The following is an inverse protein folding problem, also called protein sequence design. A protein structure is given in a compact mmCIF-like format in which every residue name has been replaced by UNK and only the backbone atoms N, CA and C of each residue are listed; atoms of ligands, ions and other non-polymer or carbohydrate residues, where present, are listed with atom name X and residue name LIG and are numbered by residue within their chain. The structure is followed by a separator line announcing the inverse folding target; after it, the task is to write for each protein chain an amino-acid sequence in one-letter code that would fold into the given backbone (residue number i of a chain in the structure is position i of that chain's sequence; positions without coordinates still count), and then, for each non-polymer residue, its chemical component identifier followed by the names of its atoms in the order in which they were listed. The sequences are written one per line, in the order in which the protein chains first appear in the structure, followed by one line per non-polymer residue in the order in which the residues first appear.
data_IF_130369801340
#
_entry.id   IF_130369801340
#
_cell.length_a   1.000
_cell.length_b   1.000
_cell.length_c   1.000
_cell.angle_alpha   90.00
_cell.angle_beta   90.00
_cell.angle_gamma   90.00
#
_symmetry.space_group_name_H-M   'P 1'
#
loop_
_entity.id
_entity.type
_entity.pdbx_description
1 polymer ?
#
# COMPACT_ATOMS: atom_id res chain seq x y z
N UNK A 1 9.83 -13.15 5.90
CA UNK A 1 8.70 -14.13 5.56
C UNK A 1 7.75 -12.92 5.21
N UNK A 2 7.21 -12.04 6.54
CA UNK A 2 5.96 -11.03 6.24
C UNK A 2 6.90 -9.59 5.57
N UNK A 3 7.82 -9.44 4.93
CA UNK A 3 8.25 -8.33 4.15
C UNK A 3 7.98 -8.78 2.60
N UNK A 4 8.01 -10.29 2.83
CA UNK A 4 8.30 -11.10 1.53
C UNK A 4 6.85 -10.46 0.87
N UNK A 5 5.49 -10.87 1.52
CA UNK A 5 4.64 -10.79 1.37
C UNK A 5 3.92 -9.15 1.02
N UNK A 6 4.71 -8.23 1.76
CA UNK A 6 4.18 -7.41 1.57
C UNK A 6 4.94 -6.75 -0.12
N UNK A 7 6.04 -7.19 -0.06
CA UNK A 7 6.68 -7.27 -1.76
C UNK A 7 6.23 -7.23 -2.82
N UNK A 8 5.48 -8.78 -2.97
CA UNK A 8 4.57 -9.30 -3.39
C UNK A 8 3.74 -8.59 -3.79
N UNK A 9 2.49 -8.27 -2.42
CA UNK A 9 1.42 -7.89 -2.61
C UNK A 9 1.54 -5.99 -3.65
N UNK A 10 2.77 -5.60 -3.36
CA UNK A 10 2.74 -4.46 -3.94
C UNK A 10 3.53 -4.40 -5.48
N UNK A 11 4.46 -5.75 -5.70
CA UNK A 11 4.41 -5.81 -7.00
C UNK A 11 3.24 -6.31 -7.73
N UNK A 12 2.59 -7.17 -7.27
CA UNK A 12 1.03 -7.15 -7.55
C UNK A 12 0.35 -6.51 -8.03
N UNK A 13 0.12 -5.46 -6.74
CA UNK A 13 -0.44 -4.16 -7.15
C UNK A 13 -0.05 -3.12 -8.11
N UNK A 14 1.50 -3.10 -8.84
CA UNK A 14 1.71 -2.17 -9.71
C UNK A 14 1.42 -3.22 -10.82
N UNK A 15 1.76 -4.69 -11.19
CA UNK A 15 1.61 -5.15 -12.15
C UNK A 15 0.35 -5.19 -12.68
N UNK A 16 -0.82 -4.25 -12.00
CA UNK A 16 -2.25 -4.31 -12.73
C UNK A 16 -2.11 -2.80 -13.47
N UNK A 17 -1.06 -1.87 -13.58
CA UNK A 17 -1.45 -1.12 -14.72
C UNK A 17 -1.00 -1.51 -15.80
N UNK A 18 -0.42 -2.90 -15.98
CA UNK A 18 -0.24 -3.32 -17.28
C UNK A 18 -0.92 -4.90 -17.59
N UNK A 19 -2.10 -4.55 -16.55
CA UNK A 19 -3.42 -5.42 -17.55
C UNK A 19 -4.79 -4.98 -18.02
N UNK A 20 -4.85 -5.28 -19.20
CA UNK A 20 -6.09 -4.49 -19.83
C UNK A 20 -7.26 -4.45 -19.01
N UNK A 21 -7.40 -5.70 -18.50
CA UNK A 21 -8.56 -5.54 -18.06
C UNK A 21 -8.89 -4.76 -16.19
N UNK A 22 -7.56 -4.23 -16.16
CA UNK A 22 -8.01 -3.13 -15.25
C UNK A 22 -8.28 -1.67 -15.68
N UNK A 23 -9.48 -1.13 -14.99
CA UNK A 23 -9.52 0.08 -15.44
C UNK A 23 -8.53 1.42 -14.79
N UNK A 24 -8.09 2.38 -15.60
CA UNK A 24 -7.10 2.60 -15.22
C UNK A 24 -6.85 3.62 -13.77
N UNK A 25 -7.94 4.27 -13.18
CA UNK A 25 -8.19 4.50 -11.81
C UNK A 25 -8.08 3.61 -11.37
N UNK A 26 -8.47 2.14 -11.46
CA UNK A 26 -8.45 1.06 -10.34
C UNK A 26 -7.09 0.39 -10.06
N UNK A 27 -6.12 0.52 -11.19
CA UNK A 27 -5.15 0.48 -11.05
C UNK A 27 -4.26 1.10 -10.53
N UNK A 28 -4.33 2.18 -10.64
CA UNK A 28 -3.94 3.58 -10.12
C UNK A 28 -4.27 3.64 -8.28
N UNK A 29 -5.38 3.56 -8.06
CA UNK A 29 -5.48 3.39 -6.74
C UNK A 29 -5.00 1.92 -6.00
N UNK A 30 -4.99 0.90 -6.69
CA UNK A 30 -3.74 -0.33 -6.29
C UNK A 30 -2.75 0.13 -6.22
N UNK A 31 -2.09 0.25 -6.82
CA UNK A 31 -0.55 0.90 -7.01
C UNK A 31 -0.46 1.47 -6.06
N UNK A 32 -1.13 2.92 -5.62
CA UNK A 32 -0.80 3.96 -4.98
C UNK A 32 -1.20 3.28 -3.26
N UNK A 33 -2.42 2.80 -3.06
CA UNK A 33 -2.50 2.22 -2.00
C UNK A 33 -1.81 1.27 -1.42
N UNK A 34 -1.02 -0.07 -2.09
CA UNK A 34 -0.44 -0.62 -1.66
C UNK A 34 0.88 0.05 -1.76
N UNK A 35 1.74 1.04 -2.05
CA UNK A 35 2.29 1.62 -1.83
C UNK A 35 2.55 2.33 -0.35
N UNK A 36 1.56 3.24 -0.27
CA UNK A 36 1.16 3.93 1.04
C UNK A 36 0.98 2.47 2.19
N UNK A 37 0.71 1.59 2.45
CA UNK A 37 0.52 0.44 3.24
C UNK A 37 1.97 -0.19 3.45
N UNK A 38 2.41 -0.04 2.13
CA UNK A 38 3.98 -0.84 2.45
C UNK A 38 4.90 0.29 2.69
N UNK A 39 4.66 1.65 2.79
CA UNK A 39 5.55 3.12 3.14
C UNK A 39 5.09 3.11 5.28
N UNK A 40 3.52 2.44 5.34
CA UNK A 40 3.41 2.47 6.59
C UNK A 40 4.17 1.28 7.46
N UNK A 41 4.86 0.37 6.95
CA UNK A 41 5.06 -1.05 7.43
C UNK A 41 6.34 -0.42 7.24
N UNK A 42 7.06 -0.04 6.18
CA UNK A 42 8.77 0.64 6.45
C UNK A 42 8.61 1.53 7.27
N UNK A 43 8.16 2.29 7.98
CA UNK A 43 8.13 3.38 9.00
C UNK A 43 7.73 2.89 9.92
N UNK A 44 6.99 2.05 10.08
CA UNK A 44 6.95 0.97 11.67
C UNK A 44 8.22 0.55 11.96
N UNK A 45 8.78 -0.52 10.88
CA UNK A 45 10.19 -0.90 10.91
C UNK A 45 11.40 -0.33 11.19
N UNK A 46 11.33 0.98 10.61
CA UNK A 46 12.17 1.77 10.81
C UNK A 46 11.99 2.49 12.02
N UNK A 47 11.19 2.60 12.45
CA UNK A 47 11.29 3.56 13.87
C UNK A 47 11.42 2.16 15.32
N UNK A 48 11.12 1.10 14.90
CA UNK A 48 11.80 0.40 15.90
C UNK A 48 13.11 -0.71 15.81
N UNK A 49 13.49 -0.33 14.38
CA UNK A 49 15.14 -1.24 14.29
C UNK A 49 15.81 -0.13 13.78
N UNK A 50 15.64 1.35 13.64
CA UNK A 50 16.96 2.17 13.20
C UNK A 50 16.70 3.17 14.35
N UNK A 51 15.58 3.98 14.12
CA UNK A 51 16.12 5.36 15.29
C UNK A 51 14.37 5.47 15.16
N UNK A 52 14.40 5.91 16.25
CA UNK A 52 12.62 6.65 17.02
C UNK A 52 12.36 8.06 15.55
N UNK A 53 11.58 8.04 15.13
CA UNK A 53 10.75 9.04 14.14
C UNK A 53 9.96 9.72 15.06
N UNK A 54 9.45 11.20 14.77
CA UNK A 54 8.61 11.76 15.65
C UNK A 54 7.30 12.16 14.88
N UNK A 55 6.25 11.26 16.24
CA UNK A 55 4.79 10.86 16.01
C UNK A 55 4.57 9.81 14.90
N UNK A 56 5.40 8.67 14.86
CA UNK A 56 5.73 7.95 14.02
C UNK A 56 3.99 7.00 14.77
N UNK A 57 3.85 7.31 15.27
CA UNK A 57 2.10 6.39 15.49
C UNK A 57 1.20 6.69 14.88
N UNK A 58 1.10 8.12 14.83
CA UNK A 58 -0.10 8.87 13.57
C UNK A 58 0.38 9.08 12.08
N UNK A 59 2.10 8.94 12.05
CA UNK A 59 1.96 8.86 10.06
C UNK A 59 1.89 7.41 10.01
N UNK A 60 2.16 6.41 10.86
CA UNK A 60 1.87 4.55 10.39
C UNK A 60 0.47 4.69 10.20
N UNK A 61 -0.20 5.07 11.08
CA UNK A 61 -2.27 4.87 10.87
C UNK A 61 -2.49 5.78 10.12
N UNK A 62 -1.70 7.05 9.82
CA UNK A 62 -2.13 7.41 8.71
C UNK A 62 -2.00 7.02 7.23
N UNK A 63 -0.62 6.43 7.03
CA UNK A 63 -0.25 5.75 5.63
C UNK A 63 -1.31 4.63 5.83
N UNK A 64 -0.94 3.92 6.60
CA UNK A 64 -1.87 2.53 6.66
C UNK A 64 -3.17 2.74 6.07
N UNK A 65 -4.23 3.55 6.88
CA UNK A 65 -5.33 3.62 6.79
C UNK A 65 -5.69 4.36 5.34
N UNK A 66 -4.98 5.30 4.79
CA UNK A 66 -5.29 5.68 3.55
C UNK A 66 -4.80 4.33 2.33
N UNK A 67 -3.64 3.75 2.78
CA UNK A 67 -3.27 2.32 1.86
C UNK A 67 -4.48 1.38 1.57
N UNK A 68 -5.00 0.69 2.36
CA UNK A 68 -6.53 0.52 3.05
C UNK A 68 -7.06 0.86 2.16
N UNK A 69 -8.06 2.35 2.42
CA UNK A 69 -9.28 2.80 1.18
C UNK A 69 -8.49 2.71 -0.09
N UNK A 70 -7.52 2.96 -0.25
CA UNK A 70 -6.83 2.77 -1.98
C UNK A 70 -7.63 1.52 -2.34
N UNK A 71 -6.62 0.68 -1.63
CA UNK A 71 -7.07 -0.66 -1.66
C UNK A 71 -8.16 -1.59 -2.32
N UNK A 72 -9.31 -1.25 -1.38
CA UNK A 72 -10.73 -1.16 -1.08
C UNK A 72 -11.12 -0.73 -2.19
N UNK A 73 -11.22 0.73 -2.33
CA UNK A 73 -12.06 1.78 -3.52
C UNK A 73 -11.03 0.97 -5.06
N UNK A 74 -10.08 0.49 -5.30
CA UNK A 74 -9.53 0.01 -6.80
C UNK A 74 -9.80 -1.04 -6.47
N UNK A 75 -10.39 -2.46 -5.80
CA UNK A 75 -11.34 -3.36 -6.25
C UNK A 75 -12.73 -3.21 -6.36
N UNK A 76 -13.17 -2.33 -5.99
CA UNK A 76 -14.93 -1.95 -5.61
C UNK A 76 -14.49 -1.57 -7.81
N UNK A 77 -13.52 -0.56 -7.89
CA UNK A 77 -14.11 -0.44 -9.29
C UNK A 77 -13.09 -1.50 -10.32
N UNK A 78 -12.35 -2.25 -9.99
CA UNK A 78 -12.11 -3.44 -10.68
C UNK A 78 -13.85 -4.38 -11.01
N UNK A 79 -14.40 -4.39 -9.96
CA UNK A 79 -15.73 -5.28 -9.74
C UNK A 79 -16.63 -4.57 -10.36
N UNK A 80 -16.88 -3.57 -10.04
CA UNK A 80 -18.31 -2.39 -10.58
C UNK A 80 -17.87 -1.52 -12.00
#
# INVERSE_FOLDING_TARGET
MYALGLGLMLLAAASTLWRPDWPRWGAAGATVGAALFFASDALLAWNRFVHPVARARLKVRILYHLGQWLLAWAAVRHVF
#
